data_IF_843375608953
#
_entry.id   IF_843375608953
#
_cell.length_a   1.000
_cell.length_b   1.000
_cell.length_c   1.000
_cell.angle_alpha   90.00
_cell.angle_beta   90.00
_cell.angle_gamma   90.00
#
_symmetry.space_group_name_H-M   'P 1'
#
loop_
_entity.id
_entity.type
_entity.pdbx_description
1 polymer ?
#
# COMPACT_ATOMS: atom_id res chain seq x y z
N UNK A 1 -0.93 -14.24 5.13
CA UNK A 1 0.28 -15.27 4.80
C UNK A 1 1.87 -14.74 5.67
N UNK A 2 1.99 -13.37 6.02
CA UNK A 2 3.21 -13.33 7.12
C UNK A 2 3.00 -13.53 8.79
N UNK A 3 1.54 -14.53 9.14
CA UNK A 3 1.70 -15.14 10.47
C UNK A 3 2.53 -15.61 11.23
N UNK A 4 3.28 -15.47 12.08
CA UNK A 4 4.32 -15.87 12.64
C UNK A 4 4.27 -17.35 12.82
N UNK A 5 3.07 -17.84 13.10
CA UNK A 5 2.78 -19.41 13.51
C UNK A 5 2.38 -19.95 11.90
N UNK A 6 1.43 -19.58 11.28
CA UNK A 6 0.81 -20.26 10.54
C UNK A 6 0.92 -19.54 8.94
N UNK A 7 1.74 -18.60 8.89
CA UNK A 7 1.69 -17.93 7.50
C UNK A 7 2.80 -18.86 6.62
N UNK A 8 2.56 -18.94 5.04
CA UNK A 8 3.58 -19.27 4.11
C UNK A 8 4.97 -19.35 4.21
N UNK A 9 4.84 -18.21 4.71
CA UNK A 9 6.75 -17.63 5.17
C UNK A 9 7.21 -18.69 6.55
N UNK A 10 6.60 -18.82 7.72
CA UNK A 10 6.69 -19.91 8.00
C UNK A 10 6.46 -21.56 8.25
N UNK A 11 5.83 -21.62 7.39
CA UNK A 11 5.86 -22.53 7.02
C UNK A 11 6.84 -23.11 5.94
N UNK A 12 7.66 -22.07 5.04
CA UNK A 12 8.24 -22.16 4.04
C UNK A 12 10.03 -22.27 4.77
N UNK A 13 9.93 -21.30 5.95
CA UNK A 13 10.91 -21.73 7.04
C UNK A 13 11.51 -23.14 7.42
N UNK A 14 10.44 -23.53 8.08
CA UNK A 14 10.23 -24.99 8.74
C UNK A 14 10.65 -25.93 7.61
N UNK A 15 10.65 -25.87 6.56
CA UNK A 15 10.76 -26.94 5.16
C UNK A 15 12.44 -26.60 5.00
N UNK A 16 12.63 -25.38 5.13
CA UNK A 16 14.21 -25.41 4.35
C UNK A 16 14.33 -24.21 5.06
N UNK A 17 15.51 -23.65 6.13
CA UNK A 17 15.62 -22.38 6.88
C UNK A 17 16.76 -21.88 6.33
N UNK A 18 17.63 -22.18 4.92
CA UNK A 18 18.04 -21.08 4.02
C UNK A 18 17.13 -20.32 3.03
N UNK A 19 15.56 -20.99 2.87
CA UNK A 19 14.92 -20.47 1.82
C UNK A 19 14.64 -18.84 2.59
N UNK A 20 15.26 -17.70 1.90
CA UNK A 20 14.52 -16.23 1.52
C UNK A 20 13.38 -16.21 1.51
N UNK A 21 12.13 -15.21 1.64
CA UNK A 21 10.62 -15.33 1.41
C UNK A 21 10.95 -13.62 1.53
N UNK A 22 10.34 -13.31 -0.29
CA UNK A 22 10.40 -11.85 0.10
C UNK A 22 8.58 -11.57 -1.11
N UNK A 23 8.22 -10.95 0.33
CA UNK A 23 6.50 -10.77 -0.06
C UNK A 23 6.25 -9.61 -0.77
N UNK A 24 5.06 -9.47 -1.54
CA UNK A 24 4.68 -9.16 -2.47
C UNK A 24 4.41 -7.25 -1.78
N UNK A 25 5.42 -6.44 -2.27
CA UNK A 25 5.23 -5.10 -1.73
C UNK A 25 3.67 -4.23 -1.77
N UNK A 26 3.37 -3.86 -2.55
CA UNK A 26 2.42 -3.11 -3.13
C UNK A 26 1.17 -3.22 -1.90
N UNK A 27 0.64 -4.31 -1.85
CA UNK A 27 -0.95 -4.48 -1.16
C UNK A 27 0.01 -4.79 0.15
N UNK A 28 0.74 -5.46 0.65
CA UNK A 28 1.00 -5.58 2.08
C UNK A 28 1.78 -4.55 2.81
N UNK A 29 2.24 -3.52 1.69
CA UNK A 29 2.65 -1.85 1.95
C UNK A 29 1.05 -0.94 1.93
N UNK A 30 0.16 -1.19 1.58
CA UNK A 30 -1.08 -1.06 1.99
C UNK A 30 -2.02 -1.17 3.02
N UNK A 31 -1.65 -2.29 3.69
CA UNK A 31 -2.34 -2.95 4.74
C UNK A 31 -1.42 -2.55 6.06
N UNK A 32 -0.28 -2.91 5.87
CA UNK A 32 0.40 -2.36 7.24
C UNK A 32 0.56 -1.17 7.41
N UNK A 33 0.52 -0.47 6.88
CA UNK A 33 1.19 1.34 7.34
C UNK A 33 -0.27 1.75 8.11
N UNK A 34 -1.32 1.08 8.07
CA UNK A 34 -2.85 1.70 8.95
C UNK A 34 -2.72 0.98 9.67
N UNK A 35 -2.62 -0.75 9.70
CA UNK A 35 -2.34 -1.45 10.78
C UNK A 35 -1.42 -1.07 12.09
N UNK A 36 -0.12 -0.46 11.53
CA UNK A 36 0.73 -0.28 11.94
C UNK A 36 0.23 1.05 12.89
N UNK A 37 -0.24 2.10 12.15
CA UNK A 37 -0.08 3.41 12.66
C UNK A 37 -1.91 3.76 14.07
N UNK A 38 -2.73 2.42 13.96
CA UNK A 38 -3.00 2.40 14.81
C UNK A 38 -2.88 1.62 15.90
N UNK A 39 -1.63 1.24 16.06
CA UNK A 39 -1.47 0.78 17.44
C UNK A 39 -0.84 2.18 18.39
N UNK A 40 -0.83 2.91 17.52
CA UNK A 40 -0.93 4.30 18.38
C UNK A 40 -2.47 4.48 19.01
N UNK A 41 -2.65 4.87 20.06
CA UNK A 41 -3.79 5.24 20.67
C UNK A 41 -4.62 6.13 20.38
N UNK A 42 -3.58 7.58 19.86
CA UNK A 42 -4.69 8.58 19.66
C UNK A 42 -4.89 8.50 18.38
N UNK A 43 -3.78 7.50 17.49
CA UNK A 43 -4.38 7.39 15.99
C UNK A 43 -5.35 6.44 15.66
N UNK A 44 -5.20 5.90 16.70
CA UNK A 44 -6.78 4.67 16.48
C UNK A 44 -7.94 5.30 16.60
N UNK A 45 -7.74 6.22 18.04
CA UNK A 45 -8.97 6.77 18.44
C UNK A 45 -9.48 7.61 17.19
N UNK A 46 -8.62 8.72 16.95
CA UNK A 46 -9.32 9.47 15.48
C UNK A 46 -9.58 8.57 14.34
N UNK A 47 -9.53 7.69 14.00
CA UNK A 47 -9.58 6.89 12.81
C UNK A 47 -11.14 6.15 13.25
N UNK A 48 -11.29 6.03 14.51
CA UNK A 48 -13.01 5.54 15.13
C UNK A 48 -13.78 6.67 14.71
N UNK A 49 -13.38 7.53 14.91
CA UNK A 49 -13.90 9.16 15.42
C UNK A 49 -14.27 9.58 13.37
N UNK A 50 -12.98 9.44 12.93
CA UNK A 50 -13.57 9.14 11.34
C UNK A 50 -14.53 8.39 10.93
N UNK A 51 -14.23 7.46 11.14
CA UNK A 51 -14.67 6.15 10.63
C UNK A 51 -16.67 6.60 11.10
N UNK A 52 -16.91 6.89 12.56
CA UNK A 52 -18.19 7.12 13.00
C UNK A 52 -18.73 8.69 11.74
N UNK A 53 -18.01 9.44 11.70
CA UNK A 53 -18.70 10.67 11.21
C UNK A 53 -18.96 10.33 9.67
N UNK A 54 -18.19 9.08 8.75
CA UNK A 54 -18.23 8.82 7.61
C UNK A 54 -19.81 7.99 8.16
N UNK A 55 -19.96 6.96 8.69
CA UNK A 55 -21.30 6.27 9.00
C UNK A 55 -22.14 7.25 9.12
N UNK A 56 -22.40 8.24 10.09
CA UNK A 56 -23.66 8.93 10.18
C UNK A 56 -23.60 9.86 8.87
N UNK A 57 -22.77 11.00 8.25
CA UNK A 57 -22.93 11.77 7.14
C UNK A 57 -23.48 10.89 5.99
N UNK A 58 -22.46 9.96 5.86
CA UNK A 58 -22.68 8.51 4.65
C UNK A 58 -23.73 8.08 4.65
N UNK A 59 -24.70 7.37 5.95
CA UNK A 59 -25.52 6.36 6.12
C UNK A 59 -26.43 6.75 5.76
N UNK A 60 -27.13 7.70 4.86
CA UNK A 60 -28.24 8.01 4.54
C UNK A 60 -28.69 8.84 3.01
N UNK A 61 -29.33 8.80 2.01
CA UNK A 61 -29.47 9.32 0.78
C UNK A 61 -29.43 11.31 1.03
N UNK A 62 -30.76 11.53 2.45
CA UNK A 62 -30.92 12.43 2.60
C UNK A 62 -30.07 13.34 3.07
N UNK A 63 -28.83 12.56 4.19
CA UNK A 63 -27.45 13.38 4.59
C UNK A 63 -26.51 13.48 3.43
N UNK A 64 -26.34 12.64 2.73
CA UNK A 64 -25.10 12.84 1.18
C UNK A 64 -25.98 13.86 0.66
N UNK A 65 -27.23 14.08 0.22
CA UNK A 65 -27.97 15.01 0.01
C UNK A 65 -27.48 16.49 0.09
N UNK A 66 -27.44 16.76 1.48
CA UNK A 66 -27.33 17.83 2.30
C UNK A 66 -25.95 17.96 2.35
N UNK A 67 -25.33 17.61 1.98
CA UNK A 67 -23.39 17.41 2.26
C UNK A 67 -23.34 17.89 0.77
N UNK A 68 -24.14 17.60 -0.31
CA UNK A 68 -24.01 18.34 -1.56
C UNK A 68 -23.97 19.70 -2.07
N UNK A 69 -25.41 19.85 -1.53
CA UNK A 69 -26.54 20.88 -1.09
C UNK A 69 -25.29 21.82 -0.69
N UNK A 70 -24.61 21.84 0.16
CA UNK A 70 -23.89 23.02 1.19
C UNK A 70 -22.61 23.02 0.16
N UNK A 71 -21.83 22.04 -0.13
CA UNK A 71 -21.02 22.15 -1.36
C UNK A 71 -21.32 23.33 -2.94
N UNK A 72 -22.39 22.90 -3.19
CA UNK A 72 -22.97 23.27 -4.33
C UNK A 72 -22.97 25.04 -3.64
N UNK A 73 -23.60 25.40 -2.42
CA UNK A 73 -23.45 26.70 -2.06
C UNK A 73 -22.16 27.29 -1.86
N UNK A 74 -21.62 26.54 -1.35
CA UNK A 74 -20.45 27.26 -0.91
C UNK A 74 -19.21 27.84 -2.17
N UNK A 75 -19.64 26.61 -3.11
CA UNK A 75 -18.76 27.00 -4.24
C UNK A 75 -19.49 28.29 -5.25
N UNK A 76 -20.63 28.41 -5.01
CA UNK A 76 -21.68 29.75 -5.81
C UNK A 76 -21.22 30.84 -4.53
N UNK A 77 -20.55 30.49 -3.44
CA UNK A 77 -20.38 32.55 -2.60
C UNK A 77 -18.97 32.44 -3.18
N UNK A 78 -17.86 31.55 -3.39
CA UNK A 78 -16.33 31.57 -3.49
C UNK A 78 -16.26 31.80 -5.35
N UNK A 79 -17.51 31.66 -6.13
CA UNK A 79 -17.01 32.59 -7.11
C UNK A 79 -17.90 33.41 -7.81
N UNK A 80 -18.68 34.00 -6.75
CA UNK A 80 -19.00 35.53 -6.23
C UNK A 80 -18.01 36.14 -6.04
N UNK A 81 -17.76 35.53 -4.95
CA UNK A 81 -15.84 36.44 -4.81
C UNK A 81 -14.54 36.69 -5.61
N UNK A 82 -15.11 35.48 -6.82
CA UNK A 82 -13.91 35.67 -7.33
C UNK A 82 -12.31 34.87 -7.45
N UNK A 83 -13.04 33.90 -6.12
CA UNK A 83 -11.51 33.35 -5.66
C UNK A 83 -11.59 31.54 -6.40
N UNK A 84 -12.32 31.54 -7.03
CA UNK A 84 -12.54 30.15 -7.90
C UNK A 84 -12.63 30.07 -9.47
N UNK A 85 -12.40 29.57 -9.94
CA UNK A 85 -12.74 29.50 -11.47
C UNK A 85 -13.99 28.44 -12.16
N UNK A 86 -14.52 28.56 -12.89
CA UNK A 86 -15.36 27.71 -13.93
C UNK A 86 -14.40 27.44 -15.29
N UNK A 87 -14.29 25.52 -15.02
CA UNK A 87 -13.42 25.35 -16.57
C UNK A 87 -14.08 23.55 -16.18
N UNK A 88 -14.06 22.83 -17.59
CA UNK A 88 -13.79 21.72 -17.16
C UNK A 88 -13.17 20.23 -16.46
N UNK A 89 -13.35 20.07 -15.60
CA UNK A 89 -12.63 19.54 -14.58
C UNK A 89 -12.37 20.02 -13.10
N UNK A 90 -12.58 21.40 -13.31
CA UNK A 90 -12.76 22.10 -12.04
C UNK A 90 -13.73 21.78 -11.02
N UNK A 91 -13.73 21.75 -10.05
CA UNK A 91 -14.95 21.90 -8.40
C UNK A 91 -15.55 20.60 -8.44
N UNK A 92 -15.09 19.81 -8.82
CA UNK A 92 -15.71 18.66 -8.86
C UNK A 92 -16.64 18.12 -7.77
N UNK A 93 -17.38 17.77 -7.49
CA UNK A 93 -17.81 17.43 -6.27
C UNK A 93 -17.72 16.20 -5.69
N UNK A 94 -17.19 16.39 -4.04
CA UNK A 94 -16.49 15.21 -3.27
C UNK A 94 -17.45 14.36 -2.40
N UNK A 95 -17.24 13.28 -2.75
CA UNK A 95 -17.79 12.53 -2.09
C UNK A 95 -16.67 11.95 -0.64
N UNK A 96 -17.57 11.80 0.51
CA UNK A 96 -16.85 11.30 1.88
C UNK A 96 -17.34 9.68 1.41
N UNK A 97 -16.58 8.66 0.42
CA UNK A 97 -16.27 7.70 0.31
C UNK A 97 -15.98 6.84 1.69
N UNK A 98 -16.61 5.75 2.50
CA UNK A 98 -15.69 4.97 3.38
C UNK A 98 -14.54 4.42 3.18
N UNK A 99 -13.19 4.65 3.41
CA UNK A 99 -12.25 4.12 2.97
C UNK A 99 -12.16 2.03 3.17
N UNK A 100 -11.85 1.42 1.90
CA UNK A 100 -11.55 0.06 2.26
C UNK A 100 -10.77 -0.50 3.19
N UNK A 101 -11.35 -1.43 4.06
CA UNK A 101 -10.10 -1.67 4.99
C UNK A 101 -9.00 -2.13 4.69
N UNK A 102 -8.56 -2.64 3.44
CA UNK A 102 -7.53 -3.27 2.81
C UNK A 102 -6.64 -2.35 1.97
N UNK A 103 -6.93 -0.45 1.87
CA UNK A 103 -6.49 -0.08 0.75
C UNK A 103 -6.08 1.19 1.77
N UNK A 104 -5.25 1.36 1.86
CA UNK A 104 -3.94 2.79 2.52
C UNK A 104 -4.41 3.84 1.29
N UNK A 105 -4.66 4.20 0.30
CA UNK A 105 -4.76 4.49 -1.14
C UNK A 105 -6.48 5.43 -0.73
N UNK A 106 -7.75 4.68 -0.49
CA UNK A 106 -8.46 5.15 -0.14
C UNK A 106 -8.86 6.21 1.29
N UNK A 107 -7.95 5.34 2.10
CA UNK A 107 -7.75 6.76 3.51
C UNK A 107 -7.23 8.01 2.74
N UNK A 108 -5.69 7.96 2.30
CA UNK A 108 -5.59 9.05 1.83
C UNK A 108 -6.63 10.08 1.30
N UNK A 109 -7.61 9.72 -0.27
CA UNK A 109 -8.45 10.08 -0.51
C UNK A 109 -9.65 10.67 0.33
N UNK A 110 -10.04 10.06 1.11
CA UNK A 110 -11.02 9.97 2.30
C UNK A 110 -10.78 11.19 3.27
N UNK A 111 -8.76 11.45 3.51
CA UNK A 111 -8.87 12.38 4.63
C UNK A 111 -8.90 13.65 4.22
N UNK A 112 -8.34 13.80 2.61
CA UNK A 112 -8.27 14.71 1.17
C UNK A 112 -9.36 15.69 1.38
N UNK A 113 -10.69 14.46 0.88
CA UNK A 113 -11.82 14.77 1.16
C UNK A 113 -12.58 15.83 2.50
N UNK A 114 -12.04 14.84 3.59
CA UNK A 114 -12.62 15.50 4.92
C UNK A 114 -12.25 16.95 4.80
N UNK A 115 -10.99 16.92 4.92
CA UNK A 115 -10.44 18.35 4.93
C UNK A 115 -11.39 19.24 3.96
N UNK A 116 -11.48 18.60 2.48
CA UNK A 116 -11.96 19.74 2.09
C UNK A 116 -13.25 19.80 2.31
N UNK A 117 -13.58 19.04 2.85
CA UNK A 117 -15.93 18.99 2.91
C UNK A 117 -16.01 19.65 4.55
N UNK A 118 -14.55 19.68 5.63
CA UNK A 118 -14.72 20.02 6.62
C UNK A 118 -16.11 20.86 6.99
N UNK A 119 -16.08 21.85 7.03
CA UNK A 119 -17.17 23.20 7.06
C UNK A 119 -18.66 22.51 6.90
N UNK A 120 -18.76 21.53 5.49
CA UNK A 120 -20.22 20.91 5.37
C UNK A 120 -20.20 19.45 6.17
N UNK A 121 -19.13 19.40 6.58
CA UNK A 121 -19.38 17.85 7.41
C UNK A 121 -19.82 18.43 8.83
N UNK A 122 -19.50 19.32 9.55
CA UNK A 122 -19.84 20.33 10.44
C UNK A 122 -21.06 21.03 10.40
N UNK A 123 -22.12 21.25 9.20
CA UNK A 123 -22.84 21.77 9.15
C UNK A 123 -24.19 20.44 9.16
N UNK A 124 -23.84 19.60 8.49
CA UNK A 124 -24.47 18.13 8.16
C UNK A 124 -24.99 18.06 9.45
N UNK A 125 -23.41 17.40 10.16
CA UNK A 125 -23.92 17.16 12.12
C UNK A 125 -24.13 18.04 12.67
N UNK A 126 -24.16 19.82 12.52
CA UNK A 126 -25.03 20.42 13.31
C UNK A 126 -26.31 20.27 12.60
N UNK A 127 -27.14 20.08 11.70
CA UNK A 127 -28.32 20.11 11.62
C UNK A 127 -29.00 18.88 12.12
N UNK A 128 -27.95 17.57 12.36
CA UNK A 128 -28.94 16.49 13.06
C UNK A 128 -28.44 16.63 14.49
N UNK A 129 -27.51 17.13 14.73
CA UNK A 129 -27.42 17.59 16.49
C UNK A 129 -28.66 18.40 16.78
N UNK A 130 -29.27 19.10 16.19
CA UNK A 130 -30.48 19.97 16.17
C UNK A 130 -31.73 19.09 16.06
N UNK A 131 -32.17 18.45 14.48
CA UNK A 131 -33.33 18.24 14.05
C UNK A 131 -33.31 16.67 13.76
N UNK A 132 -32.18 16.02 14.63
CA UNK A 132 -32.76 14.17 14.87
C UNK A 132 -33.77 14.22 15.77
N UNK A 133 -34.78 12.96 15.17
CA UNK A 133 -36.13 13.24 16.06
C UNK A 133 -35.64 11.59 16.85
N UNK A 134 -34.48 11.14 16.46
CA UNK A 134 -33.50 10.19 17.41
C UNK A 134 -32.75 10.56 18.45
N UNK A 135 -33.51 10.66 19.76
CA UNK A 135 -32.10 11.29 20.70
C UNK A 135 -30.81 10.83 20.75
N UNK A 136 -30.36 9.32 20.59
CA UNK A 136 -29.16 8.73 20.01
C UNK A 136 -28.42 9.38 19.45
N UNK A 137 -29.01 9.54 17.70
CA UNK A 137 -28.28 9.82 17.03
C UNK A 137 -28.10 11.65 17.23
N UNK A 138 -28.72 12.33 17.70
CA UNK A 138 -28.62 13.92 18.51
C UNK A 138 -27.16 13.97 18.73
N UNK A 139 -27.29 12.98 20.31
CA UNK A 139 -26.20 13.14 21.20
C UNK A 139 -25.11 12.38 20.46
N UNK A 140 -25.06 11.39 19.54
CA UNK A 140 -23.73 11.41 19.03
C UNK A 140 -23.64 12.18 18.09
N UNK A 141 -24.09 12.86 16.97
CA UNK A 141 -24.23 14.26 16.02
C UNK A 141 -23.25 15.32 17.41
N UNK A 142 -23.85 15.45 17.94
CA UNK A 142 -23.04 16.87 18.86
C UNK A 142 -21.79 16.03 19.32
N UNK A 143 -21.88 14.93 20.38
CA UNK A 143 -20.37 14.15 20.10
C UNK A 143 -19.27 14.85 18.93
N UNK A 144 -19.95 14.10 17.80
CA UNK A 144 -18.81 14.16 16.96
C UNK A 144 -18.53 15.72 16.24
N UNK A 145 -19.47 16.66 16.33
CA UNK A 145 -19.07 17.41 16.34
C UNK A 145 -18.45 18.54 17.20
N UNK A 146 -17.91 18.36 18.71
CA UNK A 146 -17.32 18.51 19.56
C UNK A 146 -16.05 18.12 19.34
N UNK A 147 -15.63 16.60 18.99
CA UNK A 147 -14.89 15.98 18.52
C UNK A 147 -14.09 16.48 17.38
N UNK A 148 -14.58 16.38 16.36
CA UNK A 148 -13.97 16.72 14.86
C UNK A 148 -13.26 18.45 15.27
N UNK A 149 -13.99 19.36 15.73
CA UNK A 149 -13.18 20.61 15.69
C UNK A 149 -12.26 20.66 17.43
N UNK A 150 -12.04 19.17 18.00
CA UNK A 150 -11.00 19.62 18.55
C UNK A 150 -9.60 19.68 17.99
N UNK A 151 -8.54 20.79 18.50
CA UNK A 151 -7.21 20.46 17.92
C UNK A 151 -6.75 19.45 17.89
N UNK A 152 -6.67 18.33 18.59
CA UNK A 152 -5.84 17.10 18.40
C UNK A 152 -6.14 16.18 17.29
N UNK A 153 -7.89 16.38 17.25
CA UNK A 153 -8.05 15.55 16.05
C UNK A 153 -7.81 16.13 14.71
N UNK A 154 -7.51 17.32 14.38
CA UNK A 154 -6.98 18.25 13.69
C UNK A 154 -5.72 17.91 13.24
N UNK A 155 -5.12 18.17 14.25
CA UNK A 155 -3.39 17.80 14.28
C UNK A 155 -3.18 16.65 13.56
N UNK A 156 -3.91 15.33 14.48
CA UNK A 156 -3.87 13.75 13.60
C UNK A 156 -4.32 13.81 12.73
N UNK A 157 -5.04 14.47 12.08
CA UNK A 157 -6.13 14.51 10.32
C UNK A 157 -4.99 14.91 9.68
N UNK A 158 -3.87 16.32 9.68
CA UNK A 158 -2.87 16.88 9.06
C UNK A 158 -1.50 15.93 9.31
N UNK A 159 -1.32 15.08 10.07
CA UNK A 159 -0.09 14.09 10.44
C UNK A 159 -0.61 13.66 9.67
N UNK A 160 -1.40 12.34 9.68
CA UNK A 160 -1.64 11.72 8.61
C UNK A 160 -1.71 11.71 7.15
N UNK A 161 -2.44 12.42 6.69
CA UNK A 161 -2.73 13.48 5.62
C UNK A 161 -1.10 13.12 5.01
N UNK A 162 0.14 14.20 6.32
CA UNK A 162 1.42 14.03 5.51
C UNK A 162 2.18 12.86 5.20
N UNK A 163 2.05 12.00 6.19
CA UNK A 163 2.20 10.66 6.20
C UNK A 163 2.39 10.35 5.11
N UNK A 164 0.47 9.98 4.75
CA UNK A 164 -0.19 9.36 3.66
C UNK A 164 0.47 9.60 2.36
N UNK A 165 0.44 10.92 2.30
CA UNK A 165 0.99 11.75 0.93
C UNK A 165 2.68 11.01 0.50
N UNK A 166 3.38 11.23 2.01
CA UNK A 166 4.65 10.58 1.30
C UNK A 166 4.47 9.15 1.12
N UNK A 167 4.10 8.11 1.69
CA UNK A 167 3.70 6.95 0.77
C UNK A 167 3.06 6.31 0.57
N UNK A 168 1.87 7.58 -0.78
CA UNK A 168 1.16 7.33 -1.67
C UNK A 168 1.43 7.38 -2.86
N UNK A 169 2.98 8.16 -2.76
CA UNK A 169 3.39 7.25 -4.24
C UNK A 169 4.96 6.41 -4.39
N UNK A 170 4.81 6.02 -3.18
CA UNK A 170 5.51 4.62 -3.20
C UNK A 170 4.33 3.10 -3.51
N UNK A 171 3.58 3.19 -2.74
CA UNK A 171 2.43 2.59 -2.90
C UNK A 171 1.79 2.41 -4.16
N UNK A 172 1.73 3.64 -5.40
CA UNK A 172 1.52 3.77 -7.13
C UNK A 172 2.29 3.46 -7.34
N UNK A 173 3.73 3.57 -7.23
CA UNK A 173 4.66 2.75 -8.02
C UNK A 173 4.80 1.43 -7.46
N UNK A 174 4.89 1.42 -6.98
CA UNK A 174 5.00 -0.47 -6.76
C UNK A 174 3.62 -1.49 -7.20
N UNK A 175 2.51 -0.27 -7.22
CA UNK A 175 1.28 -1.33 -8.10
C UNK A 175 1.34 -1.05 -9.39
N UNK A 176 2.71 -0.87 -10.28
CA UNK A 176 2.27 -0.76 -11.35
C UNK A 176 2.87 -1.87 -11.76
N UNK A 177 2.45 -2.72 -13.20
CA UNK A 177 2.84 -3.57 -13.85
C UNK A 177 3.91 -4.04 -14.43
N UNK A 178 4.56 -3.07 -14.99
CA UNK A 178 6.23 -2.88 -15.42
C UNK A 178 6.52 -1.85 -14.68
N UNK A 179 6.91 -1.95 -13.31
CA UNK A 179 7.66 -1.27 -12.66
C UNK A 179 9.29 -2.32 -12.19
N UNK A 180 10.55 -1.77 -12.90
CA UNK A 180 11.53 -1.79 -12.51
C UNK A 180 11.89 -1.80 -10.58
N UNK A 181 12.57 -3.15 -10.56
CA UNK A 181 13.12 -3.33 -9.08
C UNK A 181 14.21 -2.47 -8.78
N UNK A 182 15.26 -2.18 -9.81
CA UNK A 182 16.05 -0.76 -8.85
C UNK A 182 15.45 0.58 -8.48
N UNK A 183 14.51 0.96 -9.61
CA UNK A 183 13.58 2.14 -9.42
C UNK A 183 12.78 1.96 -8.15
N UNK A 184 12.00 0.65 -8.18
CA UNK A 184 11.25 0.76 -6.80
C UNK A 184 12.55 0.73 -5.56
N UNK A 185 13.52 0.17 -5.54
CA UNK A 185 13.85 0.33 -4.64
C UNK A 185 14.38 1.29 -4.15
N UNK A 186 15.11 2.59 -4.99
CA UNK A 186 15.62 3.69 -5.06
C UNK A 186 14.23 4.70 -4.41
N UNK A 187 12.85 4.26 -4.63
CA UNK A 187 11.71 5.14 -4.48
C UNK A 187 11.52 4.54 -2.74
N UNK A 188 11.52 3.13 -2.41
CA UNK A 188 11.38 3.22 -1.23
C UNK A 188 12.84 3.66 -0.27
N UNK A 189 13.90 3.72 -0.46
CA UNK A 189 14.95 4.67 -0.02
C UNK A 189 14.46 6.33 0.23
N UNK A 190 14.27 6.80 -1.01
CA UNK A 190 13.25 8.17 -0.95
C UNK A 190 12.22 8.09 0.16
N UNK A 191 11.74 7.07 0.26
CA UNK A 191 10.29 7.62 1.09
C UNK A 191 10.85 7.27 2.37
N UNK A 192 11.72 6.42 2.90
CA UNK A 192 12.04 6.45 4.19
C UNK A 192 12.92 7.80 4.56
N UNK A 193 13.96 8.00 3.74
CA UNK A 193 14.28 9.52 3.91
C UNK A 193 13.46 10.60 3.80
N UNK A 194 12.00 10.53 3.17
CA UNK A 194 11.75 11.74 3.51
C UNK A 194 10.56 12.16 4.91
N UNK A 195 10.08 10.42 5.29
CA UNK A 195 9.30 10.21 7.00
C UNK A 195 10.63 10.72 7.57
N UNK A 196 12.00 10.55 7.81
CA UNK A 196 13.14 10.80 8.56
C UNK A 196 13.23 12.36 8.51
N UNK A 197 13.26 13.25 7.26
CA UNK A 197 13.29 14.60 7.36
C UNK A 197 12.28 15.35 7.72
N UNK A 198 11.09 14.28 7.55
CA UNK A 198 9.80 15.14 8.23
C UNK A 198 9.83 14.85 9.81
N UNK A 199 10.20 14.04 10.31
CA UNK A 199 10.16 13.40 11.82
C UNK A 199 11.34 14.61 12.32
N UNK A 200 12.63 14.82 12.22
CA UNK A 200 13.56 15.71 12.02
C UNK A 200 13.57 17.41 12.04
N UNK A 201 12.89 17.46 11.08
CA UNK A 201 12.89 18.97 10.58
C UNK A 201 11.42 19.77 10.52
N UNK A 202 10.54 18.85 10.09
CA UNK A 202 8.99 19.48 9.55
C UNK A 202 7.53 19.40 10.69
N UNK A 203 8.08 19.30 11.97
CA UNK A 203 7.01 19.43 13.21
C UNK A 203 6.40 21.11 12.76
N UNK A 204 7.55 22.06 12.58
CA UNK A 204 7.08 23.08 12.80
C UNK A 204 6.02 23.63 11.58
N UNK A 205 6.44 23.20 10.57
CA UNK A 205 5.54 22.93 9.09
C UNK A 205 4.38 22.64 9.30
N UNK A 206 4.28 21.64 10.40
CA UNK A 206 2.79 20.66 10.76
C UNK A 206 2.22 21.99 11.31
N UNK A 207 2.21 22.25 12.55
CA UNK A 207 1.60 23.38 13.08
C UNK A 207 1.34 24.71 12.31
N UNK A 208 2.14 25.12 11.37
CA UNK A 208 1.69 26.70 10.52
C UNK A 208 0.21 25.60 9.58
N UNK A 209 0.32 24.43 9.08
CA UNK A 209 -0.70 24.04 8.37
C UNK A 209 -2.09 24.00 9.01
N UNK A 210 -1.96 23.25 10.34
CA UNK A 210 -2.82 22.87 11.73
C UNK A 210 -3.87 24.58 11.72
N UNK A 211 -3.00 25.39 12.17
CA UNK A 211 -3.24 26.56 12.94
C UNK A 211 -4.06 27.25 11.39
N UNK A 212 -3.24 27.39 10.04
CA UNK A 212 -3.63 27.83 8.87
C UNK A 212 -5.67 27.41 9.08
N UNK A 213 -5.59 25.82 9.02
CA UNK A 213 -6.82 25.05 9.02
C UNK A 213 -8.11 25.95 10.69
N UNK A 214 -7.09 25.80 11.35
CA UNK A 214 -8.01 25.98 13.10
C UNK A 214 -8.50 27.62 12.75
N UNK A 215 -7.72 28.29 11.76
CA UNK A 215 -8.46 29.80 11.69
C UNK A 215 -8.97 29.88 10.77
N UNK A 216 -9.13 29.52 9.38
CA UNK A 216 -10.08 28.95 8.47
C UNK A 216 -11.37 28.56 8.81
N UNK A 217 -11.34 27.28 10.22
CA UNK A 217 -12.74 26.68 10.26
C UNK A 217 -13.20 27.59 11.93
N UNK A 218 -12.49 28.52 12.55
CA UNK A 218 -13.03 29.12 14.06
C UNK A 218 -12.70 27.85 14.93
N UNK A 219 -11.39 27.07 14.94
CA UNK A 219 -11.40 26.19 15.99
C UNK A 219 -10.28 26.90 16.66
N UNK A 220 -10.66 26.59 18.25
CA UNK A 220 -9.51 27.11 19.25
C UNK A 220 -8.09 26.11 18.97
N UNK A 221 -7.00 27.31 18.98
CA UNK A 221 -6.05 26.67 19.32
C UNK A 221 -5.42 26.75 20.73
N UNK A 222 -5.14 25.73 21.45
CA UNK A 222 -4.64 25.44 22.71
C UNK A 222 -3.33 26.08 22.94
N UNK A 223 -3.71 26.55 24.08
CA UNK A 223 -1.82 27.65 24.60
C UNK A 223 -0.90 25.90 24.57
N UNK A 224 0.18 25.73 24.00
CA UNK A 224 0.76 24.69 23.60
C UNK A 224 1.85 24.45 25.09
N UNK A 225 2.22 24.95 25.25
CA UNK A 225 3.10 25.58 26.32
C UNK A 225 2.80 25.64 27.61
N UNK A 226 1.32 24.85 28.39
CA UNK A 226 0.69 24.60 29.27
C UNK A 226 1.16 23.32 29.78
N UNK A 227 0.73 22.78 30.85
CA UNK A 227 0.79 21.20 31.42
C UNK A 227 -0.48 20.44 30.91
N UNK A 228 -0.29 19.56 30.02
CA UNK A 228 -0.88 18.69 29.68
C UNK A 228 -1.96 17.89 30.77
N UNK A 229 -3.05 17.91 31.11
CA UNK A 229 -3.89 17.16 31.46
C UNK A 229 -5.04 16.03 30.29
N UNK A 230 -4.67 14.65 30.80
CA UNK A 230 -5.60 13.88 29.91
C UNK A 230 -6.79 13.74 31.27
N UNK A 231 -7.87 14.54 30.40
CA UNK A 231 -9.27 14.12 31.08
C UNK A 231 -9.72 14.38 32.32
N UNK A 232 -10.64 14.95 33.05
CA UNK A 232 -11.47 14.85 34.10
C UNK A 232 -11.10 14.40 36.00
N UNK A 233 -9.55 13.47 35.61
CA UNK A 233 -9.33 13.45 36.92
C UNK A 233 -7.45 14.10 37.52
N UNK A 234 -8.31 15.40 37.76
CA UNK A 234 -7.25 16.30 38.83
C UNK A 234 -5.94 15.42 39.83
N UNK A 235 -6.22 14.19 39.69
CA UNK A 235 -5.78 13.84 40.85
C UNK A 235 -4.36 12.88 39.80
N UNK A 236 -3.85 13.11 38.94
CA UNK A 236 -2.15 13.01 37.92
C UNK A 236 -2.30 13.74 37.15
N UNK A 237 -1.15 14.59 38.11
CA UNK A 237 -0.05 16.08 37.60
C UNK A 237 0.56 15.18 36.47
N UNK A 238 0.00 15.04 34.92
CA UNK A 238 1.34 14.82 34.07
C UNK A 238 2.88 15.71 34.19
N UNK A 239 3.26 15.28 34.06
CA UNK A 239 4.87 16.08 34.03
C UNK A 239 4.80 16.77 32.91
N UNK A 240 4.72 16.37 32.01
CA UNK A 240 4.51 16.97 30.21
C UNK A 240 3.71 17.62 30.03
N UNK A 241 4.10 18.90 29.06
CA UNK A 241 3.71 19.24 28.32
C UNK A 241 2.32 19.14 27.04
N UNK A 242 1.85 19.91 26.98
CA UNK A 242 0.74 19.52 25.50
C UNK A 242 1.72 19.39 24.24
N UNK A 243 3.15 20.46 24.45
CA UNK A 243 4.16 20.53 23.15
C UNK A 243 4.51 19.35 23.44
N UNK A 244 5.39 18.24 24.28
CA UNK A 244 5.75 17.10 24.37
C UNK A 244 4.60 16.02 24.00
N UNK A 245 3.66 16.02 24.26
CA UNK A 245 2.60 14.76 23.75
C UNK A 245 2.47 14.89 22.28
N UNK A 246 2.28 16.17 21.75
CA UNK A 246 2.08 16.53 20.35
C UNK A 246 2.88 16.28 19.59
N UNK A 247 4.29 16.24 19.77
CA UNK A 247 5.28 16.44 19.44
C UNK A 247 6.19 14.70 19.55
N UNK A 248 6.39 14.36 21.00
CA UNK A 248 7.01 12.95 20.84
C UNK A 248 6.33 11.54 20.96
N UNK A 249 4.96 12.01 21.50
CA UNK A 249 3.87 10.88 21.88
C UNK A 249 3.22 10.95 20.75
N UNK A 250 2.94 11.58 19.81
CA UNK A 250 2.22 11.82 18.73
C UNK A 250 2.77 11.44 17.60
N UNK A 251 3.68 12.67 17.04
CA UNK A 251 4.15 13.01 16.16
C UNK A 251 5.60 12.28 15.69
N UNK A 252 6.93 12.00 16.38
CA UNK A 252 7.57 11.35 16.41
C UNK A 252 7.16 9.52 16.40
N UNK A 253 6.34 9.33 17.31
CA UNK A 253 5.90 7.98 17.67
C UNK A 253 5.21 7.66 15.96
N UNK A 254 4.05 8.13 15.84
CA UNK A 254 3.60 7.98 14.43
C UNK A 254 4.45 7.49 13.48
N UNK A 255 5.65 8.31 13.09
CA UNK A 255 6.41 8.55 12.43
C UNK A 255 7.61 7.38 12.85
N UNK A 256 8.04 6.87 13.71
CA UNK A 256 8.94 5.99 14.03
C UNK A 256 8.03 4.44 13.80
N UNK A 257 6.75 4.30 13.92
CA UNK A 257 6.00 3.21 13.64
C UNK A 257 6.28 2.96 12.11
N UNK A 258 6.21 4.13 11.62
CA UNK A 258 5.85 4.25 9.70
C UNK A 258 7.79 3.63 9.39
N UNK A 259 8.56 4.30 10.14
CA UNK A 259 9.74 3.78 9.80
C UNK A 259 10.05 2.48 10.19
N UNK A 260 9.92 2.09 11.11
CA UNK A 260 10.33 0.44 11.45
C UNK A 260 9.47 -0.47 10.60
N UNK A 261 7.94 -0.06 10.05
CA UNK A 261 7.32 -0.80 8.99
C UNK A 261 8.12 -1.06 7.54
N UNK A 262 8.84 -0.21 7.45
CA UNK A 262 9.27 0.21 6.17
C UNK A 262 10.61 -0.72 6.10
N UNK A 263 11.50 -0.42 7.31
CA UNK A 263 13.00 -1.05 7.75
C UNK A 263 12.53 -2.92 7.95
N UNK A 264 10.99 -3.31 8.67
CA UNK A 264 10.84 -4.76 8.46
C UNK A 264 10.54 -5.44 7.16
N UNK A 265 9.46 -4.41 6.48
CA UNK A 265 9.36 -4.83 4.80
C UNK A 265 10.75 -5.26 3.96
N UNK A 266 11.25 -3.79 4.18
CA UNK A 266 12.52 -3.66 3.00
C UNK A 266 14.05 -3.65 4.27
N UNK A 267 14.21 -4.77 4.65
CA UNK A 267 15.12 -4.75 5.29
C UNK A 267 16.27 -4.47 3.99
N UNK A 268 17.47 -4.34 4.52
CA UNK A 268 18.46 -3.99 4.32
C UNK A 268 19.18 -5.89 3.44
N UNK A 269 18.83 -6.82 3.90
CA UNK A 269 18.63 -8.35 3.00
C UNK A 269 17.59 -8.04 2.07
N UNK A 270 16.43 -7.76 1.96
CA UNK A 270 15.40 -8.08 1.08
C UNK A 270 15.70 -7.16 -0.06
N UNK A 271 16.74 -5.87 0.34
CA UNK A 271 16.97 -5.04 -0.82
C UNK A 271 18.27 -4.95 -1.45
N UNK A 272 18.72 -6.08 -1.07
CA UNK A 272 20.01 -6.41 -1.48
C UNK A 272 20.12 -8.20 -2.49
N UNK A 273 19.22 -8.75 -1.82
CA UNK A 273 18.35 -9.89 -2.74
C UNK A 273 17.82 -9.36 -4.19
N UNK A 274 16.96 -8.06 -3.99
CA UNK A 274 16.14 -7.80 -5.13
C UNK A 274 17.46 -7.39 -6.37
N UNK A 275 17.84 -6.50 -5.41
CA UNK A 275 19.07 -5.60 -6.47
C UNK A 275 19.78 -6.60 -7.03
N UNK A 276 20.27 -7.43 -6.66
CA UNK A 276 21.03 -8.29 -7.31
C UNK A 276 20.62 -9.17 -8.21
N UNK A 277 19.28 -9.51 -7.68
CA UNK A 277 18.43 -10.40 -9.00
C UNK A 277 18.47 -9.74 -10.33
N UNK A 278 18.13 -7.83 -9.75
CA UNK A 278 17.80 -7.00 -10.72
C UNK A 278 19.34 -6.83 -12.09
N UNK A 279 20.28 -6.90 -11.10
CA UNK A 279 21.44 -6.72 -11.59
C UNK A 279 22.07 -8.13 -12.38
N UNK A 280 21.50 -9.01 -12.44
CA UNK A 280 21.42 -10.28 -13.40
C UNK A 280 20.04 -10.21 -14.12
N UNK A 281 19.69 -9.04 -15.10
CA UNK A 281 18.54 -9.28 -15.77
C UNK A 281 19.10 -9.26 -16.93
N UNK A 282 18.42 -9.45 -17.92
CA UNK A 282 18.81 -9.53 -19.32
C UNK A 282 18.74 -7.78 -19.95
N UNK A 283 17.76 -7.62 -19.07
CA UNK A 283 17.31 -6.54 -19.79
C UNK A 283 17.73 -5.20 -20.26
N UNK A 284 17.67 -4.44 -21.30
CA UNK A 284 18.04 -3.22 -22.02
C UNK A 284 19.88 -4.23 -22.50
N UNK A 285 20.05 -5.36 -23.05
CA UNK A 285 21.51 -6.14 -22.99
C UNK A 285 22.09 -6.34 -21.64
N UNK A 286 21.08 -6.22 -20.46
CA UNK A 286 22.17 -6.32 -19.40
C UNK A 286 22.64 -5.10 -18.68
N UNK A 287 21.60 -3.74 -18.83
CA UNK A 287 22.28 -2.58 -18.79
C UNK A 287 22.37 -2.17 -17.12
N UNK A 288 21.52 -2.82 -16.22
CA UNK A 288 21.42 -2.98 -14.82
C UNK A 288 22.72 -3.72 -14.09
N UNK A 289 23.61 -4.23 -14.94
CA UNK A 289 24.68 -5.02 -14.18
C UNK A 289 25.53 -4.55 -13.35
N UNK A 290 25.74 -5.32 -12.10
CA UNK A 290 26.43 -4.42 -11.41
C UNK A 290 27.26 -5.86 -10.79
N UNK A 291 28.52 -6.29 -10.62
CA UNK A 291 29.41 -7.49 -10.09
C UNK A 291 28.95 -7.45 -8.46
N UNK A 292 29.06 -5.94 -7.91
CA UNK A 292 29.26 -6.30 -6.55
C UNK A 292 27.84 -6.29 -5.62
N UNK A 293 26.76 -5.97 -6.30
CA UNK A 293 25.35 -6.39 -6.20
C UNK A 293 25.02 -8.23 -6.19
N UNK A 294 25.50 -8.60 -7.39
CA UNK A 294 25.69 -10.11 -7.67
C UNK A 294 26.65 -10.88 -6.29
N UNK A 295 27.26 -10.19 -6.14
CA UNK A 295 28.72 -10.99 -5.04
C UNK A 295 27.77 -11.09 -3.69
N UNK A 296 27.25 -9.60 -3.67
CA UNK A 296 26.67 -9.50 -2.27
C UNK A 296 25.16 -10.58 -2.28
N UNK A 297 24.67 -10.84 -3.25
CA UNK A 297 23.28 -11.84 -3.61
C UNK A 297 24.15 -13.18 -3.07
N UNK A 298 24.75 -13.64 -3.28
CA UNK A 298 25.74 -15.06 -3.53
C UNK A 298 26.31 -15.15 -2.28
N UNK A 299 26.46 -13.93 -1.53
CA UNK A 299 26.55 -14.22 0.76
C UNK A 299 25.58 -14.50 1.28
N UNK A 300 24.69 -14.34 0.54
CA UNK A 300 23.30 -14.90 1.56
C UNK A 300 23.32 -16.16 0.83
N UNK A 301 23.64 -17.11 0.18
CA UNK A 301 23.40 -18.60 0.29
C UNK A 301 25.13 -19.49 0.10
N UNK A 302 25.01 -18.69 1.91
CA UNK A 302 26.49 -19.42 2.71
C UNK A 302 26.44 -20.88 1.82
N UNK A 303 25.27 -21.62 2.23
CA UNK A 303 25.39 -22.96 2.08
C UNK A 303 25.71 -23.87 0.70
N UNK A 304 25.48 -23.14 -0.63
CA UNK A 304 25.82 -22.96 -1.64
C UNK A 304 27.20 -22.03 -2.41
N UNK A 305 27.43 -21.05 -1.79
CA UNK A 305 28.62 -20.45 -1.65
C UNK A 305 29.41 -20.44 -1.00
N UNK A 306 30.16 -21.36 -0.43
CA UNK A 306 31.84 -21.31 -0.22
C UNK A 306 32.55 -20.26 -0.12
N UNK A 307 33.93 -19.64 0.52
CA UNK A 307 34.59 -18.36 0.18
C UNK A 307 35.17 -18.95 -0.89
N UNK A 308 35.85 -20.51 -1.62
CA UNK A 308 36.40 -20.43 -3.07
C UNK A 308 35.77 -20.35 -3.78
N UNK A 309 34.22 -21.16 -3.59
CA UNK A 309 33.31 -20.43 -5.01
C UNK A 309 32.25 -19.06 -4.84
N UNK A 310 32.89 -18.20 -4.13
CA UNK A 310 32.75 -17.05 -4.16
C UNK A 310 33.85 -15.96 -4.98
N UNK A 311 35.56 -16.97 -4.73
CA UNK A 311 35.98 -16.16 -5.49
C UNK A 311 36.21 -16.57 -6.97
N UNK A 312 35.63 -17.81 -7.00
CA UNK A 312 35.35 -18.61 -8.72
C UNK A 312 34.78 -17.74 -9.51
N UNK A 313 33.23 -16.95 -8.35
CA UNK A 313 32.15 -16.65 -8.88
C UNK A 313 32.30 -15.13 -9.36
N UNK A 314 33.33 -14.47 -8.55
CA UNK A 314 34.07 -13.31 -8.73
C UNK A 314 34.91 -13.30 -10.37
N UNK A 315 35.29 -14.23 -10.33
CA UNK A 315 35.92 -14.65 -11.75
C UNK A 315 35.28 -14.99 -12.91
N UNK A 316 34.21 -15.67 -12.74
CA UNK A 316 33.25 -15.95 -14.28
C UNK A 316 32.45 -15.29 -14.39
N UNK A 317 31.96 -13.83 -13.38
CA UNK A 317 31.24 -13.37 -13.22
C UNK A 317 31.92 -12.14 -14.84
N UNK A 318 33.21 -11.60 -14.47
CA UNK A 318 34.40 -10.97 -15.53
C UNK A 318 34.05 -11.27 -17.24
N UNK A 319 34.27 -12.81 -17.36
CA UNK A 319 34.59 -13.11 -18.17
C UNK A 319 32.92 -13.16 -18.90
N UNK A 320 31.87 -13.23 -18.20
CA UNK A 320 30.39 -14.08 -18.25
C UNK A 320 29.28 -13.00 -18.90
N UNK A 321 30.23 -11.43 -18.20
CA UNK A 321 29.11 -10.40 -18.70
C UNK A 321 29.79 -9.75 -19.98
N UNK A 322 30.62 -9.82 -20.49
CA UNK A 322 31.83 -9.52 -21.56
C UNK A 322 31.35 -10.83 -22.45
N UNK A 323 30.97 -12.13 -22.82
CA UNK A 323 30.69 -13.11 -23.67
C UNK A 323 29.06 -12.85 -23.68
N UNK A 324 28.33 -12.82 -23.04
CA UNK A 324 26.83 -12.48 -23.11
C UNK A 324 25.91 -11.20 -23.70
N UNK A 325 27.01 -10.22 -23.60
CA UNK A 325 26.92 -8.60 -24.01
C UNK A 325 27.61 -8.95 -25.55
N UNK A 326 28.99 -9.50 -26.12
CA UNK A 326 29.49 -9.21 -27.21
C UNK A 326 29.28 -10.60 -28.38
N UNK A 327 28.44 -11.93 -28.05
CA UNK A 327 28.98 -13.12 -28.25
C UNK A 327 27.52 -13.47 -29.23
N UNK A 328 26.18 -13.42 -28.65
CA UNK A 328 25.17 -13.76 -28.90
C UNK A 328 23.63 -13.07 -29.02
N UNK A 329 23.49 -13.57 -30.67
CA UNK A 329 22.15 -12.81 -30.63
C UNK A 329 21.15 -13.47 -29.85
N UNK A 330 21.20 -14.74 -29.40
CA UNK A 330 20.58 -15.64 -28.63
C UNK A 330 20.23 -15.09 -27.60
N UNK A 331 20.98 -13.79 -26.36
CA UNK A 331 20.74 -13.04 -25.56
C UNK A 331 20.58 -11.32 -26.12
N UNK A 332 20.21 -11.29 -26.95
CA UNK A 332 19.27 -9.99 -27.61
C UNK A 332 17.67 -10.40 -27.16
N UNK A 333 17.48 -8.87 -26.66
CA UNK A 333 15.59 -8.75 -26.53
C UNK A 333 15.37 -9.66 -25.17
N UNK A 334 15.83 -10.40 -24.50
CA UNK A 334 15.27 -11.25 -23.29
C UNK A 334 14.56 -10.44 -22.40
N UNK A 335 13.59 -10.73 -21.87
CA UNK A 335 12.47 -10.04 -21.39
C UNK A 335 12.41 -10.56 -19.28
N UNK A 336 13.67 -11.19 -19.14
CA UNK A 336 13.53 -11.88 -17.85
C UNK A 336 14.78 -13.10 -17.54
N UNK A 337 14.79 -13.05 -16.03
CA UNK A 337 15.44 -14.19 -15.80
C UNK A 337 14.88 -15.70 -15.98
N UNK A 338 13.88 -15.72 -16.38
CA UNK A 338 13.34 -17.15 -16.84
C UNK A 338 13.88 -17.44 -18.65
N UNK A 339 13.91 -16.45 -19.06
CA UNK A 339 14.56 -16.68 -20.37
C UNK A 339 15.39 -16.53 -20.80
N UNK A 340 16.31 -15.77 -19.66
CA UNK A 340 17.82 -15.98 -19.67
C UNK A 340 18.24 -17.32 -19.10
N UNK A 341 17.39 -17.96 -18.70
CA UNK A 341 17.51 -19.15 -17.80
C UNK A 341 17.79 -20.41 -18.98
N UNK A 342 16.32 -20.81 -19.66
CA UNK A 342 16.10 -21.00 -20.82
C UNK A 342 17.52 -20.95 -22.07
N UNK A 343 17.60 -19.99 -22.25
CA UNK A 343 18.64 -19.38 -23.15
C UNK A 343 20.12 -19.96 -22.51
N UNK A 344 20.59 -20.18 -21.81
CA UNK A 344 21.76 -20.58 -21.43
C UNK A 344 21.76 -21.72 -21.13
N UNK A 345 20.30 -22.81 -21.25
CA UNK A 345 20.47 -23.95 -21.47
C UNK A 345 20.52 -24.77 -22.46
N UNK A 346 19.69 -23.79 -23.51
CA UNK A 346 19.90 -23.66 -24.76
C UNK A 346 21.11 -23.78 -25.53
N UNK A 347 21.79 -23.30 -25.51
CA UNK A 347 23.34 -23.01 -26.04
C UNK A 347 24.47 -23.85 -25.25
N UNK A 348 24.02 -24.18 -24.21
CA UNK A 348 24.96 -24.97 -23.33
C UNK A 348 26.07 -24.67 -22.43
N UNK A 349 25.88 -23.37 -22.57
CA UNK A 349 26.46 -22.01 -21.71
C UNK A 349 26.46 -22.07 -20.33
N UNK A 350 25.36 -23.11 -19.52
CA UNK A 350 25.19 -23.55 -18.39
C UNK A 350 26.06 -24.22 -18.17
N UNK A 351 26.86 -24.95 -18.85
CA UNK A 351 27.92 -25.89 -18.50
C UNK A 351 28.97 -24.77 -18.48
N UNK A 352 29.43 -23.68 -18.83
CA UNK A 352 30.83 -22.88 -19.13
C UNK A 352 30.70 -22.19 -17.77
N UNK A 353 29.55 -21.57 -17.49
CA UNK A 353 29.21 -20.39 -16.80
C UNK A 353 28.49 -21.07 -15.41
N UNK A 354 28.93 -22.23 -14.92
CA UNK A 354 28.31 -23.28 -13.95
C UNK A 354 28.19 -22.59 -12.49
N UNK A 355 28.32 -21.48 -12.24
CA UNK A 355 28.18 -20.98 -10.86
C UNK A 355 27.33 -19.99 -10.86
N UNK A 356 27.43 -18.99 -12.21
CA UNK A 356 26.58 -18.21 -12.17
C UNK A 356 25.22 -18.32 -12.51
N UNK A 357 24.99 -19.69 -13.83
CA UNK A 357 23.73 -20.04 -13.69
C UNK A 357 23.08 -20.80 -11.99
N UNK A 358 24.17 -21.53 -11.28
CA UNK A 358 23.52 -21.92 -10.25
C UNK A 358 22.99 -20.19 -9.56
N UNK A 359 23.29 -19.33 -9.28
CA UNK A 359 22.90 -17.90 -8.76
C UNK A 359 21.70 -17.86 -9.47
N UNK A 360 21.71 -17.81 -11.25
CA UNK A 360 20.12 -18.05 -11.71
C UNK A 360 19.36 -18.57 -11.47
N UNK A 361 19.76 -19.81 -11.23
CA UNK A 361 18.23 -20.56 -10.86
C UNK A 361 17.99 -20.02 -9.43
N UNK A 362 18.88 -19.75 -8.23
CA UNK A 362 18.49 -19.15 -6.92
C UNK A 362 18.09 -18.17 -7.25
N UNK A 363 18.22 -17.39 -7.77
CA UNK A 363 17.25 -15.65 -8.33
C UNK A 363 15.76 -16.30 -8.56
N UNK A 364 15.73 -17.27 -9.14
CA UNK A 364 14.26 -17.71 -9.96
C UNK A 364 13.35 -18.18 -8.91
N UNK A 365 14.23 -19.17 -7.75
CA UNK A 365 13.16 -19.60 -7.15
C UNK A 365 13.27 -19.08 -5.41
N UNK A 366 13.85 -17.28 -5.90
CA UNK A 366 13.22 -16.61 -4.56
C UNK A 366 11.75 -16.68 -5.02
N UNK A 367 10.71 -17.00 -3.90
CA UNK A 367 9.47 -16.82 -3.85
C UNK A 367 9.49 -15.18 -3.82
N UNK A 368 9.40 -14.66 -4.78
CA UNK A 368 8.78 -12.93 -4.73
C UNK A 368 6.95 -12.97 -4.97
N UNK A 369 6.68 -12.78 -3.82
CA UNK A 369 5.33 -13.05 -4.05
C UNK A 369 4.97 -11.84 -5.47
N UNK A 370 4.02 -12.26 -6.34
CA UNK A 370 4.18 -10.86 -6.93
C UNK A 370 2.64 -10.43 -7.05
N UNK A 371 2.14 -8.84 -7.49
CA UNK A 371 0.74 -8.91 -7.06
C UNK A 371 -0.24 -9.41 -7.49
N UNK A 372 0.30 -10.00 -8.96
CA UNK A 372 -0.87 -10.93 -9.57
C UNK A 372 -0.91 -12.06 -8.93
N UNK A 373 -0.32 -12.74 -7.68
CA UNK A 373 -0.44 -13.79 -6.70
C UNK A 373 -1.02 -13.41 -5.54
N UNK A 374 -1.26 -11.92 -5.03
CA UNK A 374 -2.36 -11.74 -4.40
C UNK A 374 -3.49 -11.56 -4.56
N UNK A 375 -3.38 -10.94 -5.76
CA UNK A 375 -4.53 -10.92 -6.50
C UNK A 375 -5.95 -12.26 -6.68
N UNK A 376 -4.94 -12.98 -6.64
CA UNK A 376 -5.16 -14.00 -7.09
C UNK A 376 -6.21 -15.12 -5.93
N UNK A 377 -5.44 -14.49 -4.50
CA UNK A 377 -5.90 -15.34 -2.98
C UNK A 377 -6.68 -14.05 -2.84
N UNK A 378 -7.22 -12.79 -3.08
CA UNK A 378 -8.08 -11.45 -3.02
C UNK A 378 -9.37 -12.18 -3.52
N UNK A 379 -9.07 -12.35 -5.10
CA UNK A 379 -10.43 -13.30 -5.32
C UNK A 379 -10.96 -14.11 -5.10
N UNK A 380 -10.25 -15.19 -4.29
CA UNK A 380 -10.64 -16.70 -4.23
C UNK A 380 -11.68 -16.28 -2.64
N UNK A 381 -11.73 -15.66 -2.46
CA UNK A 381 -12.50 -14.59 -1.29
C UNK A 381 -13.55 -14.13 -1.74
N UNK A 382 -13.78 -13.50 -2.88
CA UNK A 382 -14.58 -13.02 -3.18
C UNK A 382 -15.25 -14.32 -3.91
N UNK A 383 -14.69 -15.44 -4.54
CA UNK A 383 -14.91 -16.58 -5.31
C UNK A 383 -15.92 -17.47 -3.97
N UNK A 384 -14.86 -17.76 -2.89
CA UNK A 384 -15.37 -18.21 -1.66
C UNK A 384 -16.12 -17.62 -0.82
N UNK A 385 -17.59 -17.65 -1.54
CA UNK A 385 -19.09 -16.81 -0.47
C UNK A 385 -18.89 -18.29 0.67
N UNK A 386 -19.83 -17.66 1.73
CA UNK A 386 -19.73 -18.57 2.57
C UNK A 386 -20.99 -19.62 2.26
N UNK A 387 -21.60 -19.19 1.44
CA UNK A 387 -22.41 -19.95 0.81
C UNK A 387 -21.87 -21.29 -0.56
N UNK A 388 -20.85 -20.80 -0.50
CA UNK A 388 -19.69 -21.56 -1.71
C UNK A 388 -18.56 -22.46 -0.95
N UNK A 389 -18.84 -22.25 0.69
CA UNK A 389 -17.68 -22.75 1.02
C UNK A 389 -17.27 -24.07 0.68
N UNK A 390 -17.83 -25.03 -0.10
CA UNK A 390 -17.74 -26.52 -0.37
C UNK A 390 -17.36 -26.72 -1.56
N UNK A 391 -16.93 -25.39 -2.24
CA UNK A 391 -16.93 -25.67 -3.70
C UNK A 391 -15.32 -26.51 -3.58
N UNK A 392 -15.12 -27.92 -4.39
CA UNK A 392 -14.17 -28.73 -4.92
C UNK A 392 -12.56 -27.86 -5.35
N UNK A 393 -11.74 -28.02 -5.11
CA UNK A 393 -10.34 -27.27 -6.00
C UNK A 393 -10.27 -27.19 -7.22
N UNK A 394 -11.04 -28.22 -8.20
CA UNK A 394 -10.76 -27.71 -9.32
C UNK A 394 -11.43 -26.78 -9.80
N UNK A 395 -12.95 -26.74 -9.44
CA UNK A 395 -13.66 -25.99 -9.59
C UNK A 395 -13.28 -24.43 -9.17
N UNK A 396 -12.90 -24.74 -8.04
CA UNK A 396 -12.05 -23.06 -7.45
C UNK A 396 -10.93 -22.73 -8.53
N UNK A 397 -9.84 -23.17 -9.13
CA UNK A 397 -8.91 -23.14 -9.96
C UNK A 397 -10.06 -22.48 -10.92
N UNK A 398 -10.28 -23.44 -11.46
CA UNK A 398 -11.39 -22.77 -12.59
C UNK A 398 -12.01 -21.66 -13.19
N UNK A 399 -12.81 -21.50 -11.74
CA UNK A 399 -13.42 -20.11 -11.47
C UNK A 399 -12.57 -18.56 -11.56
N UNK A 400 -11.13 -18.95 -10.56
CA UNK A 400 -9.93 -18.37 -10.17
C UNK A 400 -8.99 -17.92 -11.90
N UNK A 401 -9.20 -18.96 -12.84
CA UNK A 401 -8.67 -18.85 -13.90
C UNK A 401 -9.66 -17.65 -14.53
N UNK A 402 -10.36 -18.04 -14.95
CA UNK A 402 -11.63 -16.98 -15.25
C UNK A 402 -11.91 -15.43 -14.77
N UNK A 403 -11.85 -15.45 -13.54
CA UNK A 403 -11.45 -14.16 -12.75
C UNK A 403 -10.48 -13.43 -12.78
N UNK A 404 -8.85 -13.77 -13.10
CA UNK A 404 -7.67 -13.09 -12.96
C UNK A 404 -7.11 -12.89 -14.35
N UNK A 405 -7.81 -14.30 -15.21
CA UNK A 405 -7.38 -13.63 -16.66
C UNK A 405 -8.53 -13.60 -17.58
N UNK A 406 -9.25 -11.99 -16.94
CA UNK A 406 -10.11 -11.54 -17.56
C UNK A 406 -10.37 -11.57 -18.99
N UNK A 407 -9.29 -10.84 -19.52
CA UNK A 407 -9.28 -10.35 -20.75
C UNK A 407 -8.45 -11.60 -21.75
N UNK A 408 -8.42 -12.63 -21.07
CA UNK A 408 -8.29 -13.88 -21.71
C UNK A 408 -9.91 -14.57 -22.18
N UNK A 409 -10.33 -14.84 -21.00
CA UNK A 409 -11.87 -14.80 -20.52
C UNK A 409 -12.63 -14.29 -21.70
N UNK A 410 -12.17 -12.95 -21.78
CA UNK A 410 -13.43 -11.86 -22.81
C UNK A 410 -13.23 -12.55 -24.31
N UNK A 411 -12.08 -12.89 -24.39
CA UNK A 411 -11.30 -13.03 -25.47
C UNK A 411 -12.17 -14.57 -26.27
N UNK A 412 -12.52 -15.62 -25.33
CA UNK A 412 -13.34 -16.88 -25.70
C UNK A 412 -14.79 -16.44 -26.19
N UNK A 413 -15.09 -16.54 -27.20
CA UNK A 413 -16.94 -16.31 -27.90
C UNK A 413 -17.66 -17.19 -27.21
N UNK A 414 -18.87 -16.38 -26.50
CA UNK A 414 -19.95 -17.28 -25.96
C UNK A 414 -20.29 -18.59 -26.91
N UNK A 415 -20.45 -18.86 -28.45
CA UNK A 415 -20.92 -19.55 -28.96
C UNK A 415 -20.02 -21.00 -28.60
N UNK A 416 -18.64 -20.72 -28.81
CA UNK A 416 -17.89 -21.05 -28.36
C UNK A 416 -17.66 -22.34 -27.20
N UNK A 417 -18.15 -21.67 -26.06
CA UNK A 417 -18.69 -22.39 -24.91
C UNK A 417 -19.88 -22.91 -24.66
N UNK A 418 -20.83 -22.36 -25.66
CA UNK A 418 -22.30 -22.86 -26.02
C UNK A 418 -21.85 -24.53 -26.46
N UNK A 419 -21.47 -24.37 -27.59
CA UNK A 419 -20.80 -25.66 -28.32
C UNK A 419 -20.01 -26.52 -27.62
N UNK A 420 -18.82 -26.25 -26.70
CA UNK A 420 -18.40 -26.97 -26.02
C UNK A 420 -18.80 -27.99 -24.80
N UNK A 421 -19.82 -26.79 -24.50
CA UNK A 421 -20.77 -27.28 -22.76
C UNK A 421 -21.77 -28.20 -23.95
N UNK A 422 -22.48 -28.36 -24.72
CA UNK A 422 -23.14 -29.23 -25.48
C UNK A 422 -22.36 -30.49 -26.04
N UNK A 423 -21.42 -30.32 -26.27
CA UNK A 423 -20.83 -31.62 -26.84
C UNK A 423 -19.86 -32.25 -26.23
N UNK A 424 -20.18 -31.89 -24.28
CA UNK A 424 -19.37 -32.59 -23.59
C UNK A 424 -20.63 -33.99 -22.96
N UNK A 425 -22.00 -33.59 -23.47
CA UNK A 425 -22.58 -34.93 -22.77
C UNK A 425 -23.81 -34.77 -23.46
N UNK A 426 -24.75 -35.78 -24.19
CA UNK A 426 -26.16 -35.48 -24.96
C UNK A 426 -27.42 -35.02 -23.52
N UNK A 427 -27.37 -33.43 -23.97
CA UNK A 427 -28.34 -32.70 -23.09
C UNK A 427 -30.28 -32.75 -23.76
N UNK A 428 -30.88 -32.57 -23.09
CA UNK A 428 -32.52 -32.63 -23.20
C UNK A 428 -32.78 -31.29 -23.53
N UNK A 429 -31.69 -30.17 -23.81
CA UNK A 429 -32.30 -29.20 -24.03
C UNK A 429 -30.68 -28.47 -25.03
N UNK A 430 -31.05 -27.98 -26.03
CA UNK A 430 -30.03 -27.35 -26.97
C UNK A 430 -30.05 -25.61 -26.92
N UNK A 431 -28.80 -25.30 -26.45
CA UNK A 431 -28.57 -23.95 -26.05
C UNK A 431 -28.27 -23.41 -27.76
N UNK A 432 -28.79 -22.08 -27.42
CA UNK A 432 -28.64 -21.31 -28.90
C UNK A 432 -27.63 -20.34 -28.35
#
# INVERSE_FOLDING_TARGET
MQGEINGLKALILKDNPSAYCVHCFPYQLQLTLVAVAKKHHDINNFFDILANVLNVVGGSYKRREMLRDDQAKKLDELLVIDEVHTGSGLNQELGLQRPGDTRWGSHFKTLRNFISLFSSIVHVLGVLANESSNYQEKALAKSLVEDIRSYELVYILHLMLKIMAITYYLNMNLQRKYQDIVNAMKLVHFTKRQLQTMRESKWNSLLEDVSSFCDKNGIMIPKIDEKYGLGKSKRKSSTFTYSHHLHVEVFCAAIDLQLSELNNLFSEVNTDLLLGMASLSPDDSFANYDKNKIMKLATYYQNEFTASKLEDLSFELDNYIDYVREMDNAFSNLKGLGDLSKTLVKTNIHKTWGIVYLLVKLSLILPVATATVERAFSSMKFIKIDLRSRIGDDFLNDCLVCYIEDGVFESVPNDAIIDRFQNMTSRRVQLK
#
